data_IF_100700869072
#
_entry.id   IF_100700869072
#
_cell.length_a   1.000
_cell.length_b   1.000
_cell.length_c   1.000
_cell.angle_alpha   90.00
_cell.angle_beta   90.00
_cell.angle_gamma   90.00
#
_symmetry.space_group_name_H-M   'P 1'
#
loop_
_entity.id
_entity.type
_entity.pdbx_description
1 polymer ?
#
# COMPACT_ATOMS: atom_id res chain seq x y z
N UNK A 1 -6.25 -4.24 4.44
CA UNK A 1 -5.74 -2.81 4.58
C UNK A 1 -5.29 -1.87 3.53
N UNK A 2 -5.61 -0.84 3.03
CA UNK A 2 -5.42 0.22 1.83
C UNK A 2 -4.45 1.17 2.74
N UNK A 3 -3.41 1.12 2.51
CA UNK A 3 -2.56 2.44 2.82
C UNK A 3 -2.06 3.32 2.19
N UNK A 4 -2.69 4.82 1.75
CA UNK A 4 -2.71 5.86 1.03
C UNK A 4 -2.56 7.26 2.38
N UNK A 5 -1.81 8.02 0.93
CA UNK A 5 -1.74 9.17 1.85
C UNK A 5 -2.88 10.16 1.99
N UNK A 6 -3.36 10.05 2.69
CA UNK A 6 -4.93 11.02 2.53
C UNK A 6 -4.73 12.20 3.17
N UNK A 7 -3.75 12.24 3.92
CA UNK A 7 -3.20 13.81 4.30
C UNK A 7 -2.04 14.44 4.01
N UNK A 8 -1.45 15.54 3.87
CA UNK A 8 -0.12 15.94 3.53
C UNK A 8 -0.15 15.91 2.15
N UNK A 9 1.14 16.15 1.48
CA UNK A 9 1.24 16.51 0.18
C UNK A 9 0.83 15.72 -0.93
N UNK A 10 0.60 15.13 -1.02
CA UNK A 10 0.31 13.58 -1.74
C UNK A 10 -1.40 13.20 -1.50
N UNK A 11 -2.18 14.30 -0.33
CA UNK A 11 -3.31 14.18 -0.34
C UNK A 11 -4.26 13.91 -1.34
N UNK A 12 -4.68 14.60 -2.82
CA UNK A 12 -5.74 14.34 -3.64
C UNK A 12 -4.81 13.62 -4.21
N UNK A 13 -4.26 12.51 -4.33
CA UNK A 13 -3.65 11.48 -4.93
C UNK A 13 -4.39 10.39 -4.63
N UNK A 14 -3.53 10.42 -2.80
CA UNK A 14 -4.36 9.23 -2.01
C UNK A 14 -5.86 9.27 -2.62
N UNK A 15 -6.74 10.32 -1.54
CA UNK A 15 -8.37 10.59 -2.07
C UNK A 15 -8.34 9.68 -3.67
N UNK A 16 -8.07 10.25 -4.41
CA UNK A 16 -8.19 9.72 -5.65
C UNK A 16 -8.19 8.33 -6.08
N UNK A 17 -7.01 7.39 -5.35
CA UNK A 17 -6.69 6.34 -5.59
C UNK A 17 -7.69 5.53 -4.72
N UNK A 18 -8.25 5.74 -3.17
CA UNK A 18 -9.23 5.54 -1.92
C UNK A 18 -10.62 5.26 -3.45
N UNK A 19 -10.86 6.46 -3.98
CA UNK A 19 -12.13 6.27 -4.62
C UNK A 19 -12.18 4.97 -5.49
N UNK A 20 -10.96 5.31 -6.56
CA UNK A 20 -10.74 4.01 -7.53
C UNK A 20 -11.15 2.90 -6.15
N UNK A 21 -10.51 2.49 -5.25
CA UNK A 21 -10.34 0.97 -5.07
C UNK A 21 -11.61 0.75 -4.38
N UNK A 22 -12.53 2.15 -3.73
CA UNK A 22 -14.20 1.86 -3.38
C UNK A 22 -14.59 1.23 -4.44
N UNK A 23 -14.76 2.15 -6.24
CA UNK A 23 -15.54 1.84 -7.25
C UNK A 23 -14.86 0.72 -7.47
N UNK A 24 -13.73 0.00 -7.46
CA UNK A 24 -13.37 -1.71 -7.49
C UNK A 24 -13.73 -2.46 -7.06
N UNK A 25 -14.16 -2.40 -5.77
CA UNK A 25 -14.94 -3.07 -4.71
C UNK A 25 -16.52 -3.18 -4.91
N UNK A 26 -16.95 -2.24 -5.48
CA UNK A 26 -18.12 -2.01 -5.73
C UNK A 26 -18.49 -3.14 -6.80
N UNK A 27 -18.03 -3.25 -8.04
CA UNK A 27 -18.05 -3.73 -9.31
C UNK A 27 -17.73 -5.23 -8.94
N UNK A 28 -16.66 -5.38 -8.16
CA UNK A 28 -16.31 -6.91 -7.80
C UNK A 28 -17.84 -7.82 -7.47
N UNK A 29 -18.34 -6.78 -6.27
CA UNK A 29 -19.44 -7.46 -5.85
C UNK A 29 -19.18 -8.56 -4.56
N UNK A 30 -18.31 -8.78 -4.45
CA UNK A 30 -17.60 -10.06 -3.55
C UNK A 30 -17.79 -9.93 -2.14
N UNK A 31 -18.89 -10.89 -1.76
CA UNK A 31 -18.44 -11.15 -0.10
C UNK A 31 -17.26 -11.55 0.32
N UNK A 32 -16.88 -10.49 1.14
CA UNK A 32 -15.74 -10.93 2.50
C UNK A 32 -14.59 -10.39 2.15
N UNK A 33 -14.69 -9.26 1.03
CA UNK A 33 -13.27 -9.09 0.75
C UNK A 33 -13.16 -6.96 1.40
N UNK A 34 -12.83 -6.46 2.08
CA UNK A 34 -13.24 -4.80 2.38
C UNK A 34 -11.93 -4.55 2.66
N UNK A 35 -11.99 -3.22 2.13
CA UNK A 35 -10.74 -2.29 2.30
C UNK A 35 -10.99 -1.25 3.46
N UNK A 36 -10.12 -1.62 4.59
CA UNK A 36 -9.74 -0.86 5.54
C UNK A 36 -8.98 0.56 5.16
N UNK A 37 -9.03 1.35 5.28
CA UNK A 37 -8.39 2.76 4.36
C UNK A 37 -7.16 3.10 6.01
N UNK A 38 -6.32 3.52 5.67
CA UNK A 38 -4.91 4.02 6.97
C UNK A 38 -4.19 5.34 6.22
N UNK A 39 -4.33 6.41 6.63
CA UNK A 39 -3.43 7.18 6.35
C UNK A 39 -2.50 7.10 6.78
N UNK A 40 -1.65 7.39 5.65
CA UNK A 40 0.18 7.85 6.06
C UNK A 40 0.57 8.93 6.25
N UNK A 41 -0.46 10.12 5.86
CA UNK A 41 0.10 11.19 5.68
C UNK A 41 1.26 11.85 4.85
N UNK A 42 2.04 10.75 3.75
CA UNK A 42 2.17 10.80 3.25
C UNK A 42 4.08 10.63 3.45
N UNK A 43 4.31 10.25 4.40
CA UNK A 43 5.40 10.32 5.39
C UNK A 43 5.98 8.68 5.65
N UNK A 44 7.56 8.61 6.05
CA UNK A 44 7.68 7.17 6.25
C UNK A 44 7.43 6.87 7.33
N UNK A 45 7.37 7.58 8.57
CA UNK A 45 6.64 7.78 9.69
C UNK A 45 5.67 6.95 9.93
N UNK A 46 4.67 7.80 8.93
CA UNK A 46 3.11 7.54 9.19
C UNK A 46 2.77 6.49 8.29
N UNK A 47 3.63 5.95 7.13
CA UNK A 47 3.21 4.26 6.33
C UNK A 47 3.53 3.19 7.70
N UNK A 48 4.45 3.76 8.26
CA UNK A 48 4.76 2.87 9.59
C UNK A 48 3.84 2.66 10.59
N UNK A 49 3.44 3.74 11.21
CA UNK A 49 2.11 3.60 12.31
C UNK A 49 0.87 3.09 11.64
N UNK A 50 0.54 3.37 10.43
CA UNK A 50 -0.42 3.06 9.34
C UNK A 50 -0.57 1.72 9.25
N UNK A 51 0.90 1.16 8.95
CA UNK A 51 0.79 -0.29 8.95
C UNK A 51 1.08 -0.90 10.42
N UNK A 52 1.28 -0.96 11.19
CA UNK A 52 1.52 -1.33 12.44
C UNK A 52 -0.49 -1.19 13.00
N UNK A 53 -1.03 -0.36 12.39
CA UNK A 53 -2.10 -0.24 13.41
C UNK A 53 -2.93 -1.21 12.78
N UNK A 54 -2.83 -1.12 10.79
CA UNK A 54 -3.26 -1.87 10.22
C UNK A 54 -3.30 -3.66 10.64
N UNK A 55 -2.18 -4.23 10.93
CA UNK A 55 -1.69 -5.12 11.59
C UNK A 55 -2.60 -5.86 12.57
N UNK A 56 -2.31 -4.53 13.75
CA UNK A 56 -2.72 -4.62 15.19
C UNK A 56 -4.17 -4.42 14.68
N UNK A 57 -5.05 -4.14 13.91
CA UNK A 57 -6.80 -4.59 13.32
C UNK A 57 -6.73 -5.90 12.66
N UNK A 58 -5.98 -6.65 12.76
CA UNK A 58 -6.32 -8.00 12.03
C UNK A 58 -5.88 -7.93 10.62
N UNK A 59 -5.60 -7.04 9.87
CA UNK A 59 -5.39 -6.95 8.41
C UNK A 59 -4.54 -7.93 7.78
N UNK A 60 -4.65 -8.45 7.02
CA UNK A 60 -4.17 -9.89 6.29
C UNK A 60 -3.30 -9.51 4.90
N UNK A 61 -3.81 -8.64 4.16
CA UNK A 61 -2.98 -8.10 3.34
C UNK A 61 -2.79 -6.63 3.11
N UNK A 62 -1.64 -6.14 3.01
CA UNK A 62 -1.45 -4.38 3.22
C UNK A 62 -1.75 -4.08 1.53
N UNK A 63 -2.03 -3.48 1.18
CA UNK A 63 -2.06 -2.68 -0.17
C UNK A 63 -1.47 -0.96 -0.33
N UNK A 64 -0.72 -0.75 -0.72
CA UNK A 64 0.23 0.51 -0.75
C UNK A 64 1.20 0.21 0.17
N UNK A 65 2.19 1.06 0.36
CA UNK A 65 2.14 2.70 -0.10
C UNK A 65 2.75 2.76 -1.14
N UNK A 66 2.64 4.24 -1.38
CA UNK A 66 2.95 4.68 -2.84
C UNK A 66 4.29 4.77 -2.89
N UNK A 67 5.18 5.79 -2.14
CA UNK A 67 6.14 6.04 -1.97
C UNK A 67 7.09 5.33 -2.01
N UNK A 68 8.45 4.98 -2.25
CA UNK A 68 9.78 4.03 -1.86
C UNK A 68 10.19 4.15 -0.67
N UNK A 69 10.45 5.89 0.09
CA UNK A 69 10.24 5.97 1.52
C UNK A 69 9.54 5.45 2.55
N UNK A 70 8.15 5.66 2.27
CA UNK A 70 6.71 4.78 2.49
C UNK A 70 6.73 3.63 2.72
N UNK A 71 7.32 2.74 1.17
CA UNK A 71 7.08 1.97 1.27
C UNK A 71 8.63 0.84 2.43
N UNK A 72 9.53 0.92 2.07
CA UNK A 72 10.86 1.03 2.77
C UNK A 72 10.14 0.66 4.37
N UNK A 73 9.89 1.75 4.93
CA UNK A 73 9.19 2.26 6.09
C UNK A 73 8.29 0.96 6.90
N UNK A 74 7.10 1.11 6.21
CA UNK A 74 5.85 0.58 6.24
C UNK A 74 6.73 -1.60 6.02
N UNK A 75 7.67 -1.72 4.90
CA UNK A 75 7.82 -3.33 4.81
C UNK A 75 8.75 -3.94 6.24
N UNK A 76 9.31 -3.03 6.58
CA UNK A 76 9.76 -3.41 8.36
C UNK A 76 8.65 -3.89 9.34
N UNK A 77 7.50 -3.38 9.77
CA UNK A 77 6.18 -3.77 10.17
C UNK A 77 5.57 -5.04 9.64
N UNK A 78 5.60 -5.21 8.60
CA UNK A 78 4.86 -5.83 7.49
C UNK A 78 5.52 -6.96 7.48
N UNK A 79 6.84 -7.26 7.51
CA UNK A 79 7.44 -8.61 7.50
C UNK A 79 7.68 -9.05 8.91
N UNK A 80 8.04 -8.46 9.88
CA UNK A 80 8.01 -8.51 11.55
C UNK A 80 6.89 -9.61 11.45
N UNK A 81 5.56 -9.18 11.16
CA UNK A 81 4.02 -9.93 11.32
C UNK A 81 3.94 -10.93 10.72
N UNK A 82 4.50 -10.82 9.88
CA UNK A 82 4.79 -12.35 8.39
C UNK A 82 3.46 -11.64 7.56
N UNK A 83 2.81 -10.31 7.20
CA UNK A 83 2.13 -9.77 6.90
C UNK A 83 2.34 -9.04 5.33
N UNK A 84 1.78 -10.00 4.01
CA UNK A 84 2.50 -9.89 2.65
C UNK A 84 1.39 -8.14 2.52
N UNK A 85 2.57 -7.42 1.22
CA UNK A 85 1.94 -5.88 1.04
C UNK A 85 2.08 -6.14 -0.24
N UNK A 86 1.54 -5.10 -1.06
CA UNK A 86 1.79 -4.71 -1.94
C UNK A 86 1.50 -3.37 -2.32
N UNK A 87 2.89 -2.52 -2.66
CA UNK A 87 3.14 -0.92 -2.43
C UNK A 87 3.08 -0.85 -3.70
N UNK A 88 2.55 0.72 -3.85
CA UNK A 88 2.16 1.30 -5.64
C UNK A 88 3.01 1.34 -6.55
N UNK A 89 4.81 1.63 -5.75
CA UNK A 89 5.42 2.22 -5.91
C UNK A 89 6.25 1.46 -7.25
N UNK A 90 7.18 1.83 -8.36
CA UNK A 90 7.67 1.79 -9.37
C UNK A 90 8.90 1.66 -9.13
N UNK A 91 9.32 1.89 -8.30
CA UNK A 91 10.67 1.49 -7.98
C UNK A 91 11.03 -0.18 -7.15
N UNK A 92 11.55 -0.95 -8.56
CA UNK A 92 11.68 -2.30 -8.47
C UNK A 92 13.09 -3.07 -7.34
N UNK A 93 13.70 -1.68 -6.60
CA UNK A 93 14.69 -1.83 -5.37
C UNK A 93 13.75 -2.21 -3.93
N UNK A 94 12.65 -2.14 -4.28
CA UNK A 94 11.94 -1.92 -2.58
C UNK A 94 11.37 -3.47 -3.12
N UNK A 95 11.36 -4.63 -3.65
CA UNK A 95 10.87 -6.08 -3.85
C UNK A 95 11.65 -6.38 -2.48
N UNK A 96 11.05 -7.09 -2.04
CA UNK A 96 11.95 -7.88 -0.97
C UNK A 96 10.93 -9.31 -0.58
N UNK A 97 11.21 -10.26 0.35
CA UNK A 97 10.20 -11.45 0.83
C UNK A 97 9.20 -10.37 1.71
N UNK A 98 7.88 -11.04 1.19
CA UNK A 98 6.27 -10.62 1.57
C UNK A 98 6.15 -8.78 0.62
N UNK A 99 7.42 -8.41 -0.04
CA UNK A 99 7.01 -6.86 -0.40
C UNK A 99 7.19 -7.39 -2.17
N UNK A 100 5.94 -6.97 -2.67
CA UNK A 100 5.77 -6.72 -4.50
C UNK A 100 5.51 -5.64 -4.71
N UNK A 101 6.46 -4.82 -5.38
CA UNK A 101 5.86 -3.72 -5.93
C UNK A 101 4.55 -3.83 -7.24
N UNK A 102 3.68 -3.06 -7.38
CA UNK A 102 2.51 -3.16 -8.89
C UNK A 102 2.77 -2.34 -9.23
N UNK A 103 3.89 -0.71 -9.09
CA UNK A 103 4.25 -0.18 -10.50
C UNK A 103 4.66 -0.86 -11.78
N UNK A 104 4.83 -0.78 -12.47
CA UNK A 104 5.63 -0.95 -13.86
C UNK A 104 6.78 -0.56 -13.77
N UNK A 105 7.75 -2.15 -13.74
CA UNK A 105 8.98 -1.63 -13.23
C UNK A 105 9.73 -1.58 -14.29
N UNK A 106 10.91 -0.59 -14.95
CA UNK A 106 11.66 -0.05 -16.20
C UNK A 106 11.80 -1.81 -17.27
N UNK A 107 11.98 -2.54 -16.31
CA UNK A 107 12.58 -3.78 -16.57
C UNK A 107 11.27 -4.68 -17.43
N UNK A 108 10.13 -4.57 -16.90
CA UNK A 108 8.68 -4.78 -17.72
C UNK A 108 8.56 -4.56 -19.14
N UNK A 109 8.91 -3.01 -19.31
CA UNK A 109 9.20 -1.98 -20.12
C UNK A 109 9.80 -2.83 -21.39
N UNK A 110 11.17 -2.96 -20.66
CA UNK A 110 12.00 -3.76 -21.61
C UNK A 110 11.60 -5.18 -22.52
N UNK A 111 10.76 -5.59 -22.18
CA UNK A 111 10.76 -6.78 -22.61
C UNK A 111 9.40 -6.84 -23.39
N UNK A 112 9.11 -6.39 -24.67
CA UNK A 112 8.48 -6.41 -25.66
C UNK A 112 9.11 -6.41 -27.22
#
# INVERSE_FOLDING_TARGET
ALLLPLTGGNAALGQAMLNAAELALFEQGAPGFEFVPRDTGGTAQGAAEAARSAIASGARVLVGPLTSAETTAAASAARASSVPMLPFTNDANQAAPLVWPLGITPAQQMRR
#
